data_IF_974477308247
#
_entry.id   IF_974477308247
#
_cell.length_a   1.000
_cell.length_b   1.000
_cell.length_c   1.000
_cell.angle_alpha   90.00
_cell.angle_beta   90.00
_cell.angle_gamma   90.00
#
_symmetry.space_group_name_H-M   'P 1'
#
loop_
_entity.id
_entity.type
_entity.pdbx_description
1 polymer ?
#
# COMPACT_ATOMS: atom_id res chain seq x y z
N UNK A 1 20.47 3.38 -23.67
CA UNK A 1 21.06 2.85 -22.04
C UNK A 1 19.30 1.29 -22.40
N UNK A 2 19.85 0.55 -22.65
CA UNK A 2 19.03 -0.56 -22.58
C UNK A 2 18.97 -1.25 -21.05
N UNK A 3 17.96 -0.80 -19.91
CA UNK A 3 17.54 -1.71 -18.81
C UNK A 3 17.40 -2.92 -18.97
N UNK A 4 17.78 -3.55 -18.60
CA UNK A 4 17.23 -5.29 -18.65
C UNK A 4 15.59 -5.38 -17.89
N UNK A 5 14.75 -5.39 -18.65
CA UNK A 5 13.33 -5.73 -17.72
C UNK A 5 13.41 -7.12 -17.53
N UNK A 6 12.89 -6.62 -16.09
CA UNK A 6 12.95 -7.87 -14.88
C UNK A 6 11.60 -8.26 -15.17
N UNK A 7 11.45 -9.78 -15.46
CA UNK A 7 10.38 -10.06 -15.38
C UNK A 7 9.55 -10.98 -13.99
N UNK A 8 8.14 -10.64 -13.93
CA UNK A 8 7.81 -10.55 -12.92
C UNK A 8 7.23 -12.31 -13.10
N UNK A 9 7.53 -13.32 -12.36
CA UNK A 9 6.48 -14.67 -12.26
C UNK A 9 5.88 -14.84 -11.46
N UNK A 10 4.28 -15.02 -11.90
CA UNK A 10 3.75 -14.97 -10.42
C UNK A 10 3.04 -16.29 -10.40
N UNK A 11 3.92 -17.02 -11.02
CA UNK A 11 3.64 -18.97 -10.84
C UNK A 11 4.80 -20.03 -11.68
N UNK A 12 5.35 -20.51 -10.62
CA UNK A 12 6.35 -21.48 -11.52
C UNK A 12 6.13 -22.35 -12.48
N UNK A 13 4.77 -22.83 -12.87
CA UNK A 13 4.14 -23.47 -14.49
C UNK A 13 4.53 -22.78 -15.86
N UNK A 14 4.78 -20.99 -15.35
CA UNK A 14 5.18 -20.20 -16.51
C UNK A 14 6.69 -20.62 -17.31
N UNK A 15 7.39 -21.01 -16.13
CA UNK A 15 8.96 -21.25 -16.85
C UNK A 15 8.88 -22.64 -17.23
N UNK A 16 8.18 -23.71 -16.63
CA UNK A 16 7.52 -25.11 -17.11
C UNK A 16 7.12 -24.86 -18.88
N UNK A 17 6.68 -24.16 -19.25
CA UNK A 17 6.13 -23.86 -20.36
C UNK A 17 6.98 -23.07 -21.41
N UNK A 18 7.21 -22.19 -20.96
CA UNK A 18 8.36 -21.20 -21.76
C UNK A 18 9.68 -22.05 -21.86
N UNK A 19 10.38 -23.15 -21.22
CA UNK A 19 11.10 -23.90 -21.36
C UNK A 19 10.67 -25.17 -22.42
N UNK A 20 9.77 -25.06 -22.65
CA UNK A 20 9.19 -26.51 -23.48
C UNK A 20 8.45 -25.53 -24.71
N UNK A 21 8.42 -24.27 -24.82
CA UNK A 21 7.96 -23.34 -25.74
C UNK A 21 9.38 -23.16 -26.35
N UNK A 22 10.62 -23.17 -25.99
CA UNK A 22 12.09 -22.63 -26.32
C UNK A 22 11.75 -21.18 -26.30
N UNK A 23 10.98 -20.31 -25.33
CA UNK A 23 10.80 -19.32 -25.57
C UNK A 23 11.99 -18.27 -25.07
N UNK A 24 12.48 -19.14 -23.44
CA UNK A 24 13.43 -18.53 -22.49
C UNK A 24 15.02 -18.52 -22.96
N UNK A 25 15.45 -18.87 -24.26
CA UNK A 25 16.76 -18.34 -24.40
C UNK A 25 16.58 -16.99 -25.11
N UNK A 26 15.82 -16.44 -25.90
CA UNK A 26 15.52 -15.12 -26.10
C UNK A 26 15.02 -13.95 -25.53
N UNK A 27 14.42 -14.31 -23.96
CA UNK A 27 14.06 -14.13 -23.33
C UNK A 27 14.97 -13.28 -22.31
N UNK A 28 15.74 -14.85 -21.99
CA UNK A 28 16.82 -14.37 -21.45
C UNK A 28 18.08 -13.11 -22.21
N UNK A 29 18.54 -13.80 -23.13
CA UNK A 29 19.08 -12.58 -24.34
C UNK A 29 18.39 -11.15 -24.49
N UNK A 30 17.15 -10.99 -23.91
CA UNK A 30 16.35 -9.56 -24.14
C UNK A 30 16.79 -9.13 -22.27
N UNK A 31 17.67 -9.57 -21.29
CA UNK A 31 17.64 -9.55 -20.06
C UNK A 31 16.29 -10.07 -19.16
N UNK A 32 15.06 -10.32 -19.99
CA UNK A 32 14.17 -10.93 -19.14
C UNK A 32 14.51 -12.31 -18.22
N UNK A 33 14.98 -11.99 -17.09
CA UNK A 33 15.84 -13.08 -16.04
C UNK A 33 14.24 -13.56 -15.15
N UNK A 34 14.18 -14.44 -14.55
CA UNK A 34 13.77 -14.60 -13.07
C UNK A 34 14.48 -14.06 -12.00
N UNK A 35 13.65 -13.23 -11.49
CA UNK A 35 14.08 -12.33 -10.73
C UNK A 35 13.33 -12.42 -9.01
N UNK A 36 12.34 -13.61 -9.40
CA UNK A 36 11.61 -13.95 -7.97
C UNK A 36 10.27 -14.73 -8.15
N UNK A 37 9.45 -15.09 -7.36
CA UNK A 37 7.95 -15.31 -7.19
C UNK A 37 7.12 -14.78 -6.18
N UNK A 38 5.94 -14.35 -6.80
CA UNK A 38 5.01 -13.54 -6.31
C UNK A 38 4.53 -12.16 -6.75
N UNK A 39 4.57 -11.53 -5.48
CA UNK A 39 3.94 -10.54 -6.24
C UNK A 39 4.86 -9.33 -5.95
N UNK A 40 5.68 -8.93 -7.00
CA UNK A 40 6.81 -7.89 -6.83
C UNK A 40 6.39 -6.75 -6.99
N UNK A 41 6.36 -6.12 -7.99
CA UNK A 41 5.74 -4.39 -8.13
C UNK A 41 4.40 -4.32 -7.34
N UNK A 42 3.96 -4.93 -7.13
CA UNK A 42 2.20 -4.82 -6.89
C UNK A 42 2.84 -4.45 -5.06
N UNK A 43 4.01 -4.58 -4.84
CA UNK A 43 4.47 -4.70 -2.72
C UNK A 43 5.56 -3.51 -2.90
N UNK A 44 5.68 -3.16 -4.14
CA UNK A 44 7.37 -2.12 -3.96
C UNK A 44 8.25 -3.09 -4.19
N UNK A 45 8.34 -4.16 -4.30
CA UNK A 45 9.71 -4.83 -4.20
C UNK A 45 10.17 -4.95 -5.65
N UNK A 46 10.32 -4.68 -6.96
CA UNK A 46 10.90 -4.14 -8.02
C UNK A 46 12.55 -4.09 -7.89
N UNK A 47 12.90 -3.91 -6.86
CA UNK A 47 14.30 -3.59 -6.67
C UNK A 47 14.90 -2.43 -7.47
N UNK A 48 16.50 -2.27 -6.71
CA UNK A 48 17.02 -1.04 -6.95
C UNK A 48 17.38 -0.87 -8.48
N UNK A 49 17.56 0.18 -9.19
CA UNK A 49 17.79 0.71 -10.21
C UNK A 49 19.44 0.31 -10.63
N UNK A 50 19.99 0.26 -11.22
CA UNK A 50 21.76 0.09 -11.63
C UNK A 50 22.31 0.96 -11.37
N UNK A 51 23.12 1.20 -10.63
CA UNK A 51 24.11 2.59 -9.96
C UNK A 51 24.01 3.42 -10.87
N UNK A 52 24.94 2.91 -12.19
CA UNK A 52 24.88 4.38 -12.91
C UNK A 52 23.70 4.90 -13.71
N UNK A 53 22.60 4.04 -13.62
CA UNK A 53 21.31 4.09 -13.99
C UNK A 53 21.15 5.46 -13.24
N UNK A 54 20.63 5.03 -12.02
CA UNK A 54 20.27 5.78 -10.71
C UNK A 54 20.99 7.48 -11.13
N UNK A 55 22.51 6.77 -11.10
CA UNK A 55 23.12 8.36 -10.82
C UNK A 55 22.99 9.47 -11.94
N UNK A 56 22.55 8.50 -13.55
CA UNK A 56 22.36 9.35 -14.63
C UNK A 56 20.94 9.98 -14.65
N UNK A 57 19.98 9.40 -14.01
CA UNK A 57 18.31 9.68 -13.60
C UNK A 57 18.47 10.99 -12.89
N UNK A 58 19.57 11.07 -11.58
CA UNK A 58 19.54 11.63 -10.78
C UNK A 58 20.26 13.68 -11.33
N UNK A 59 21.53 12.86 -11.86
CA UNK A 59 22.19 14.51 -12.17
C UNK A 59 21.69 15.19 -13.46
N UNK A 60 21.07 14.54 -14.43
CA UNK A 60 20.26 14.91 -15.30
C UNK A 60 19.16 15.53 -15.43
N UNK A 61 18.40 15.04 -14.39
CA UNK A 61 16.88 15.30 -13.74
C UNK A 61 16.39 14.26 -14.85
N UNK A 62 16.43 13.54 -15.22
CA UNK A 62 16.00 13.03 -16.55
C UNK A 62 14.13 12.04 -15.79
N UNK A 63 13.28 12.52 -16.75
CA UNK A 63 11.86 11.60 -16.93
C UNK A 63 12.20 10.34 -17.86
N UNK A 64 12.05 9.25 -16.72
CA UNK A 64 12.19 7.81 -17.60
C UNK A 64 11.39 6.82 -17.10
N UNK A 65 10.72 6.17 -18.18
CA UNK A 65 9.40 5.47 -18.41
C UNK A 65 10.25 4.03 -17.94
N UNK A 66 8.96 3.42 -17.55
CA UNK A 66 9.14 1.62 -17.44
C UNK A 66 7.78 1.53 -18.06
N UNK A 67 7.98 0.21 -18.82
CA UNK A 67 6.59 -0.34 -19.38
C UNK A 67 6.75 -2.03 -19.22
N UNK A 68 5.53 -2.29 -18.21
CA UNK A 68 5.53 -3.63 -17.63
C UNK A 68 3.78 -4.43 -17.55
N UNK A 69 3.82 -5.47 -17.83
CA UNK A 69 2.86 -6.28 -17.52
C UNK A 69 2.51 -6.48 -16.29
N UNK A 70 1.68 -6.09 -15.66
CA UNK A 70 1.25 -6.23 -13.88
C UNK A 70 -0.32 -5.50 -13.43
N UNK A 71 -0.12 -5.27 -12.07
CA UNK A 71 -1.18 -4.67 -11.55
C UNK A 71 -1.28 -3.46 -11.96
N UNK A 72 -2.60 -2.32 -11.89
CA UNK A 72 -2.57 -1.17 -12.23
C UNK A 72 -1.86 -0.11 -11.40
N UNK A 73 -1.87 -0.56 -10.08
CA UNK A 73 -1.07 0.55 -9.07
C UNK A 73 0.45 0.29 -9.04
N UNK A 74 0.67 1.35 -9.41
CA UNK A 74 2.51 1.87 -10.54
C UNK A 74 3.00 2.97 -9.24
N UNK A 75 2.20 3.73 -8.81
CA UNK A 75 2.84 4.88 -8.29
C UNK A 75 4.01 4.57 -7.42
N UNK A 76 4.87 4.81 -7.54
CA UNK A 76 6.24 4.60 -6.50
C UNK A 76 6.60 2.97 -6.09
N UNK A 77 5.75 2.48 -6.44
CA UNK A 77 5.95 0.96 -6.64
C UNK A 77 7.18 0.22 -7.45
N UNK A 78 7.27 0.74 -8.35
CA UNK A 78 8.61 0.43 -10.11
C UNK A 78 9.67 0.41 -9.06
N UNK A 79 9.69 1.99 -9.43
CA UNK A 79 10.78 2.69 -8.62
C UNK A 79 10.78 4.14 -8.44
N UNK A 80 11.20 4.85 -7.06
CA UNK A 80 10.50 5.95 -7.09
C UNK A 80 11.14 6.98 -7.89
N UNK A 81 12.30 7.03 -8.61
CA UNK A 81 13.25 7.63 -9.57
C UNK A 81 11.85 7.36 -11.09
N UNK A 82 11.03 6.39 -11.41
CA UNK A 82 10.72 6.41 -12.41
C UNK A 82 9.15 7.13 -12.73
N UNK A 83 9.26 7.66 -13.49
CA UNK A 83 8.03 9.01 -13.21
C UNK A 83 6.61 8.70 -13.99
N UNK A 84 7.11 7.45 -14.74
CA UNK A 84 6.02 7.39 -15.80
C UNK A 84 5.80 5.83 -16.06
N UNK A 85 4.98 5.20 -15.69
CA UNK A 85 4.66 4.05 -15.91
C UNK A 85 4.14 3.56 -16.80
N UNK A 86 4.11 2.58 -17.46
CA UNK A 86 3.20 1.90 -18.79
C UNK A 86 2.72 0.63 -18.73
N UNK A 87 1.20 0.13 -18.59
CA UNK A 87 0.57 -1.08 -18.74
C UNK A 87 0.94 -1.40 -19.88
N UNK A 88 1.10 -2.48 -20.25
CA UNK A 88 0.98 -3.19 -21.61
C UNK A 88 1.13 -4.92 -21.65
N UNK A 89 0.12 -5.49 -22.24
CA UNK A 89 0.42 -6.99 -22.70
C UNK A 89 1.69 -7.64 -22.57
N UNK A 90 1.97 -9.05 -21.86
CA UNK A 90 3.26 -9.36 -22.23
C UNK A 90 3.94 -9.26 -23.67
N UNK A 91 3.48 -9.45 -24.66
CA UNK A 91 4.26 -9.04 -25.96
C UNK A 91 4.35 -7.90 -26.20
N UNK A 92 3.94 -6.94 -26.03
CA UNK A 92 4.13 -5.17 -25.92
C UNK A 92 5.04 -5.00 -25.48
N UNK A 93 5.19 -5.61 -23.73
CA UNK A 93 6.54 -5.19 -23.03
C UNK A 93 7.71 -5.73 -23.90
N UNK A 94 7.42 -6.84 -24.74
CA UNK A 94 9.05 -7.08 -25.73
C UNK A 94 8.73 -6.11 -26.30
N UNK A 95 8.45 -6.41 -27.25
CA UNK A 95 8.59 -5.17 -28.24
C UNK A 95 8.87 -3.62 -27.44
N UNK A 96 8.23 -3.42 -26.77
CA UNK A 96 8.96 -1.99 -26.21
C UNK A 96 10.36 -2.39 -25.87
N UNK A 97 11.16 -3.37 -25.28
CA UNK A 97 12.07 -3.98 -24.80
C UNK A 97 13.34 -3.88 -26.16
N UNK A 98 12.76 -4.15 -27.30
CA UNK A 98 13.72 -4.39 -28.08
C UNK A 98 13.35 -2.97 -28.87
N UNK A 99 12.68 -1.66 -28.93
CA UNK A 99 12.81 -0.83 -29.29
C UNK A 99 13.43 0.16 -28.81
N UNK A 100 13.78 -0.31 -27.20
CA UNK A 100 14.33 0.63 -26.24
C UNK A 100 13.81 1.91 -25.91
N UNK A 101 12.78 2.15 -26.66
CA UNK A 101 12.10 3.52 -25.92
C UNK A 101 10.59 3.62 -26.12
N UNK A 102 10.21 4.64 -25.61
CA UNK A 102 8.85 4.88 -25.14
C UNK A 102 8.22 5.76 -26.56
N UNK A 103 8.91 6.58 -26.99
CA UNK A 103 9.37 7.17 -27.54
C UNK A 103 9.20 7.00 -29.30
N UNK A 104 8.12 6.26 -29.47
CA UNK A 104 7.92 5.84 -31.00
C UNK A 104 6.44 5.43 -31.47
N UNK A 105 6.11 5.71 -32.21
CA UNK A 105 4.82 4.74 -33.12
C UNK A 105 5.41 3.28 -33.31
N UNK A 106 5.21 2.62 -32.41
CA UNK A 106 4.93 0.83 -32.57
C UNK A 106 4.47 0.58 -33.45
N UNK A 107 3.30 1.07 -34.15
CA UNK A 107 2.32 0.49 -35.00
C UNK A 107 2.99 1.03 -36.65
N UNK A 108 3.80 2.24 -36.33
CA UNK A 108 4.61 2.73 -37.97
C UNK A 108 5.62 2.83 -37.96
N UNK A 109 6.61 2.64 -36.91
CA UNK A 109 8.20 2.88 -37.00
C UNK A 109 8.44 1.52 -36.73
N UNK A 110 9.53 1.42 -37.35
CA UNK A 110 10.77 0.52 -37.24
C UNK A 110 11.30 -0.13 -35.76
N UNK A 111 10.81 -1.09 -35.09
CA UNK A 111 11.61 -1.49 -33.67
C UNK A 111 12.78 -1.54 -33.54
N UNK A 112 13.38 -1.82 -34.61
CA UNK A 112 14.99 -1.87 -34.76
C UNK A 112 15.26 -2.42 -36.25
N UNK A 113 16.65 -2.74 -36.08
CA UNK A 113 17.28 -3.00 -37.28
C UNK A 113 17.41 -4.77 -37.14
N UNK A 114 17.32 -5.33 -38.68
CA UNK A 114 17.38 -6.71 -38.70
C UNK A 114 19.07 -7.10 -38.23
N UNK A 115 19.18 -8.46 -38.77
CA UNK A 115 21.20 -9.22 -38.82
C UNK A 115 21.45 -8.25 -40.56
N UNK A 116 20.65 -8.31 -41.27
CA UNK A 116 20.33 -7.98 -42.20
C UNK A 116 20.65 -6.61 -42.67
N UNK A 117 20.16 -5.95 -42.03
CA UNK A 117 20.24 -4.39 -41.96
C UNK A 117 18.56 -3.41 -42.61
N UNK A 118 18.14 -4.75 -42.29
CA UNK A 118 16.62 -3.99 -43.13
C UNK A 118 16.13 -3.82 -41.87
N UNK A 119 14.90 -2.99 -41.73
CA UNK A 119 14.26 -2.39 -40.91
C UNK A 119 13.17 -3.21 -40.10
N UNK A 120 13.06 -3.82 -39.32
CA UNK A 120 12.25 -4.38 -38.96
C UNK A 120 10.68 -4.24 -37.60
N UNK A 121 9.70 -3.98 -38.07
CA UNK A 121 8.84 -3.34 -37.47
C UNK A 121 7.92 -4.63 -36.90
N UNK A 122 6.66 -3.96 -35.81
CA UNK A 122 6.25 -4.81 -34.58
C UNK A 122 5.11 -6.20 -35.63
N UNK A 123 4.55 -5.68 -36.96
CA UNK A 123 4.14 -6.37 -37.99
C UNK A 123 5.05 -7.74 -38.30
N UNK A 124 6.29 -7.46 -38.08
CA UNK A 124 7.45 -8.78 -38.68
C UNK A 124 7.90 -9.85 -38.06
N UNK A 125 7.34 -9.06 -36.46
CA UNK A 125 7.76 -10.20 -35.53
C UNK A 125 6.22 -10.36 -34.43
N UNK A 126 5.16 -10.23 -34.87
CA UNK A 126 3.89 -10.51 -34.05
C UNK A 126 3.40 -12.02 -34.55
N UNK A 127 3.34 -12.29 -33.87
CA UNK A 127 3.25 -14.20 -34.31
C UNK A 127 1.83 -14.33 -34.81
N UNK A 128 1.28 -15.33 -35.39
CA UNK A 128 0.39 -15.64 -35.94
C UNK A 128 -0.34 -16.23 -34.98
N UNK A 129 -1.60 -16.69 -35.38
CA UNK A 129 -2.49 -17.24 -34.30
C UNK A 129 -2.76 -18.72 -34.63
N UNK A 130 -1.68 -19.33 -35.70
CA UNK A 130 -1.68 -20.57 -35.70
C UNK A 130 -0.32 -20.53 -34.61
N UNK A 131 0.90 -19.91 -35.15
CA UNK A 131 2.44 -20.26 -33.58
C UNK A 131 1.95 -20.01 -32.64
N UNK A 132 0.71 -18.95 -32.10
CA UNK A 132 0.28 -19.28 -30.71
C UNK A 132 -0.64 -20.41 -30.21
N UNK A 133 -1.18 -20.63 -31.35
CA UNK A 133 -2.42 -21.90 -30.62
C UNK A 133 -0.91 -23.68 -30.85
N UNK A 134 -0.03 -23.46 -31.70
CA UNK A 134 1.14 -24.32 -31.25
C UNK A 134 2.15 -24.30 -30.75
N UNK A 135 2.34 -22.87 -30.08
CA UNK A 135 2.85 -23.03 -28.72
C UNK A 135 2.07 -23.46 -27.29
N UNK A 136 0.73 -22.93 -27.50
CA UNK A 136 0.17 -23.22 -26.53
C UNK A 136 -0.51 -24.54 -26.30
N UNK A 137 -0.29 -25.51 -27.44
CA UNK A 137 -0.41 -26.98 -27.04
C UNK A 137 0.47 -27.65 -26.47
N UNK A 138 1.58 -27.04 -26.44
CA UNK A 138 3.33 -27.59 -25.80
C UNK A 138 2.34 -27.77 -24.01
N UNK A 139 1.62 -26.90 -23.88
CA UNK A 139 0.71 -26.80 -22.38
C UNK A 139 0.43 -28.07 -21.71
N UNK A 140 0.41 -28.72 -20.98
CA UNK A 140 -0.03 -30.05 -20.90
C UNK A 140 -0.65 -30.21 -19.14
N UNK A 141 -0.93 -31.48 -18.80
CA UNK A 141 -1.38 -31.37 -17.55
C UNK A 141 -0.16 -31.84 -16.66
N UNK A 142 0.53 -32.97 -17.00
CA UNK A 142 2.04 -33.08 -16.35
C UNK A 142 2.37 -32.19 -16.36
N UNK A 143 2.70 -30.93 -16.53
CA UNK A 143 3.72 -29.74 -16.24
C UNK A 143 2.89 -29.14 -14.84
N UNK A 144 1.65 -29.29 -14.52
CA UNK A 144 0.88 -29.08 -13.45
C UNK A 144 0.81 -29.29 -12.24
N UNK A 145 1.06 -30.94 -12.58
CA UNK A 145 1.47 -32.27 -11.80
C UNK A 145 2.78 -32.05 -11.05
N UNK A 146 3.66 -31.98 -11.81
CA UNK A 146 4.83 -31.75 -11.37
C UNK A 146 5.37 -30.39 -10.69
N UNK A 147 4.93 -29.47 -11.10
CA UNK A 147 5.07 -28.25 -10.39
C UNK A 147 4.40 -27.85 -8.80
N UNK A 148 2.96 -28.70 -9.06
CA UNK A 148 2.02 -28.92 -7.64
C UNK A 148 2.75 -29.83 -7.09
N UNK A 149 3.25 -30.71 -7.23
CA UNK A 149 3.68 -31.92 -6.28
C UNK A 149 4.41 -31.61 -5.40
N UNK A 150 5.44 -30.89 -5.02
CA UNK A 150 6.75 -30.16 -4.33
C UNK A 150 5.61 -28.75 -3.43
N UNK A 151 5.02 -28.60 -3.35
CA UNK A 151 4.34 -26.75 -2.99
C UNK A 151 4.27 -26.83 -1.61
N UNK A 152 4.33 -28.12 -1.03
CA UNK A 152 3.91 -28.38 0.18
C UNK A 152 5.42 -28.66 1.35
N UNK A 153 6.15 -29.44 0.18
CA UNK A 153 7.56 -29.75 1.04
C UNK A 153 8.86 -28.53 0.42
N UNK A 154 8.49 -28.17 -0.41
CA UNK A 154 9.20 -26.42 -0.49
C UNK A 154 10.79 -27.18 -1.46
N UNK A 155 11.87 -26.36 -1.34
CA UNK A 155 13.29 -26.41 -1.36
C UNK A 155 14.26 -26.71 -0.91
N UNK A 156 15.15 -27.08 -0.62
CA UNK A 156 16.07 -27.33 0.60
C UNK A 156 16.51 -26.32 1.27
N UNK A 157 16.54 -25.25 1.02
CA UNK A 157 16.83 -24.24 1.98
C UNK A 157 15.57 -23.86 2.64
N UNK A 158 14.24 -24.09 2.30
CA UNK A 158 13.17 -23.90 2.97
C UNK A 158 12.64 -25.27 4.33
N UNK A 159 13.25 -26.59 3.68
CA UNK A 159 13.35 -27.80 4.66
C UNK A 159 14.59 -27.42 5.88
N UNK A 160 15.42 -26.82 5.54
CA UNK A 160 16.50 -26.47 6.28
C UNK A 160 16.16 -25.92 7.37
N UNK A 161 14.67 -24.77 7.95
CA UNK A 161 14.46 -23.92 8.19
C UNK A 161 14.21 -24.78 9.81
N UNK A 162 14.88 -24.67 11.15
CA UNK A 162 15.07 -24.61 12.46
C UNK A 162 13.65 -23.79 12.57
N UNK A 163 12.37 -24.97 13.34
CA UNK A 163 11.48 -24.16 13.70
C UNK A 163 11.66 -24.97 15.13
N UNK A 164 11.73 -23.73 16.12
CA UNK A 164 11.03 -24.27 17.34
C UNK A 164 10.42 -24.78 17.44
N UNK A 165 10.48 -26.13 18.52
CA UNK A 165 8.77 -26.80 18.64
C UNK A 165 8.32 -26.29 20.42
N UNK A 166 7.19 -25.19 20.02
CA UNK A 166 6.81 -24.85 20.73
C UNK A 166 5.40 -24.29 20.67
N UNK A 167 4.80 -24.62 21.73
CA UNK A 167 3.26 -24.19 21.49
C UNK A 167 2.37 -22.49 21.26
N UNK A 168 3.72 -21.89 21.30
CA UNK A 168 3.47 -20.27 20.98
C UNK A 168 4.30 -19.56 20.20
N UNK A 169 4.45 -18.72 19.21
CA UNK A 169 5.60 -18.12 18.70
C UNK A 169 6.60 -17.38 20.09
N UNK A 170 7.95 -18.00 20.07
CA UNK A 170 8.60 -17.55 20.97
C UNK A 170 9.21 -15.94 19.96
N UNK A 171 8.85 -14.24 20.44
CA UNK A 171 9.49 -13.39 20.10
C UNK A 171 10.54 -12.66 20.56
N UNK A 172 11.03 -12.28 19.48
CA UNK A 172 12.48 -11.61 19.60
C UNK A 172 12.35 -10.34 20.08
N UNK A 173 12.61 -9.47 20.92
CA UNK A 173 12.62 -7.89 21.12
C UNK A 173 13.49 -7.29 20.36
N UNK A 174 14.91 -7.81 20.07
CA UNK A 174 15.78 -7.60 19.12
C UNK A 174 15.19 -7.39 17.32
N UNK A 175 14.77 -8.37 16.75
CA UNK A 175 14.21 -8.43 15.78
C UNK A 175 13.35 -7.38 15.22
N UNK A 176 13.82 -6.98 13.82
CA UNK A 176 13.88 -5.57 13.40
C UNK A 176 13.06 -5.91 12.14
N UNK A 177 12.25 -7.50 11.74
CA UNK A 177 11.81 -8.03 10.61
C UNK A 177 10.34 -8.10 11.32
N UNK A 178 10.33 -8.66 12.86
CA UNK A 178 8.95 -9.52 13.66
C UNK A 178 9.04 -9.10 14.66
N UNK A 179 8.19 -8.09 15.09
CA UNK A 179 7.71 -7.63 16.56
C UNK A 179 6.94 -7.89 17.06
N UNK A 180 6.37 -8.39 18.60
CA UNK A 180 5.16 -8.40 18.94
C UNK A 180 4.08 -6.93 18.93
N UNK A 181 2.75 -7.15 18.19
CA UNK A 181 2.07 -6.02 17.69
C UNK A 181 1.17 -5.76 19.10
N UNK A 182 0.85 -4.92 19.51
CA UNK A 182 0.29 -4.07 20.66
C UNK A 182 -1.56 -4.72 19.93
N UNK A 183 -1.99 -5.29 19.02
CA UNK A 183 -3.27 -5.20 19.19
C UNK A 183 -4.02 -6.23 20.07
N UNK A 184 -3.36 -7.02 20.68
CA UNK A 184 -3.98 -7.91 21.39
C UNK A 184 -3.83 -7.71 23.31
N UNK A 185 -3.03 -6.95 23.59
CA UNK A 185 -2.53 -7.37 24.91
C UNK A 185 -3.57 -6.56 26.02
N UNK A 186 -4.61 -6.18 25.53
CA UNK A 186 -5.77 -6.21 26.88
C UNK A 186 -7.07 -7.10 25.97
N UNK A 187 -6.95 -8.41 24.99
CA UNK A 187 -7.69 -9.05 24.81
C UNK A 187 -8.54 -9.51 25.94
N UNK A 188 -8.08 -9.98 26.90
CA UNK A 188 -9.05 -11.03 28.25
C UNK A 188 -9.58 -9.99 28.81
N UNK A 189 -9.37 -8.27 28.66
CA UNK A 189 -10.43 -7.50 29.37
C UNK A 189 -11.51 -7.40 29.03
N UNK A 190 -12.31 -6.85 29.68
CA UNK A 190 -13.65 -6.33 29.11
C UNK A 190 -13.58 -5.33 27.95
N UNK A 191 -15.22 -5.50 27.22
CA UNK A 191 -15.19 -5.00 26.17
C UNK A 191 -14.88 -3.42 26.30
N UNK A 192 -14.30 -2.72 25.52
CA UNK A 192 -14.10 -1.64 25.40
C UNK A 192 -15.26 -0.44 25.40
N UNK A 193 -15.81 0.42 25.95
CA UNK A 193 -17.18 1.13 26.23
C UNK A 193 -16.51 2.33 24.90
N UNK A 194 -17.76 2.07 24.07
CA UNK A 194 -17.64 3.15 22.81
C UNK A 194 -18.45 4.65 23.31
N UNK A 195 -17.79 5.63 23.13
CA UNK A 195 -17.55 6.85 23.93
C UNK A 195 -17.53 7.96 22.60
N UNK A 196 -17.99 9.08 23.01
CA UNK A 196 -18.43 10.16 21.58
C UNK A 196 -16.46 10.58 21.47
N UNK A 197 -16.08 10.82 20.84
CA UNK A 197 -14.81 11.47 20.67
C UNK A 197 -14.98 13.20 20.91
N UNK A 198 -13.88 13.55 21.68
CA UNK A 198 -14.09 14.84 22.02
C UNK A 198 -12.72 15.42 21.77
N UNK A 199 -12.56 16.77 21.40
CA UNK A 199 -11.60 17.30 21.16
C UNK A 199 -10.28 16.96 19.97
N UNK A 200 -10.72 16.37 19.46
CA UNK A 200 -10.12 16.13 18.08
C UNK A 200 -9.64 16.77 17.14
N UNK A 201 -8.05 16.40 17.12
CA UNK A 201 -7.53 17.14 15.96
C UNK A 201 -7.34 16.50 14.93
N UNK A 202 -7.04 17.51 13.23
CA UNK A 202 -7.10 16.96 12.08
C UNK A 202 -5.76 16.25 11.73
N UNK A 203 -5.20 15.01 11.48
CA UNK A 203 -3.81 14.95 11.56
C UNK A 203 -3.42 14.95 9.68
N UNK A 204 -4.47 14.93 9.23
CA UNK A 204 -4.42 14.80 7.37
C UNK A 204 -5.75 15.50 6.98
N UNK A 205 -5.58 16.47 6.11
CA UNK A 205 -6.56 17.06 5.72
C UNK A 205 -6.55 16.66 3.80
N UNK A 206 -7.11 15.21 3.32
CA UNK A 206 -6.83 14.99 1.78
C UNK A 206 -7.50 14.92 0.95
N UNK A 207 -7.16 15.10 -0.50
CA UNK A 207 -7.98 15.09 -1.50
C UNK A 207 -8.47 14.23 -2.09
N UNK A 208 -9.16 14.02 -2.86
CA UNK A 208 -10.15 13.13 -3.95
C UNK A 208 -9.10 11.56 -3.88
N UNK A 209 -9.38 10.62 -4.04
CA UNK A 209 -8.97 9.16 -4.97
C UNK A 209 -7.79 9.42 -4.10
N UNK A 210 -7.81 9.52 -3.27
CA UNK A 210 -6.62 8.79 -2.34
C UNK A 210 -6.84 7.11 -1.42
N UNK A 211 -5.78 6.89 -2.78
CA UNK A 211 -5.81 5.22 -2.49
C UNK A 211 -4.68 4.57 -1.48
N UNK A 212 -5.05 3.13 -1.47
CA UNK A 212 -4.56 2.77 0.18
C UNK A 212 -3.15 2.71 -0.07
N UNK A 213 -2.06 2.69 -1.19
CA UNK A 213 -1.01 2.46 -1.19
C UNK A 213 -0.34 4.57 -1.16
N UNK A 214 -1.27 5.32 -0.82
CA UNK A 214 -0.86 6.92 -0.33
C UNK A 214 -0.67 6.16 1.39
N UNK A 215 -1.72 5.68 1.64
CA UNK A 215 -1.64 5.13 2.98
C UNK A 215 -0.78 4.42 3.49
N UNK A 216 -0.65 2.73 3.11
CA UNK A 216 -0.58 1.96 3.67
C UNK A 216 1.43 2.02 2.53
N UNK A 217 2.16 1.55 3.69
CA UNK A 217 3.95 2.08 3.08
C UNK A 217 3.55 1.01 2.08
N UNK A 218 4.99 1.94 1.31
CA UNK A 218 5.02 0.33 0.40
C UNK A 218 6.54 1.28 -0.48
N UNK A 219 7.15 0.11 -1.36
CA UNK A 219 8.72 0.33 -1.53
C UNK A 219 9.80 0.74 -0.77
N UNK A 220 10.77 1.37 -0.92
CA UNK A 220 12.45 1.67 0.20
C UNK A 220 11.94 2.61 1.16
N UNK A 221 12.60 2.30 2.29
CA UNK A 221 12.66 2.73 3.15
C UNK A 221 13.53 4.04 3.42
N UNK A 222 13.10 5.07 2.54
CA UNK A 222 14.61 6.30 3.42
C UNK A 222 15.22 6.42 4.48
N UNK A 223 16.20 6.63 4.76
CA UNK A 223 17.13 6.80 5.85
C UNK A 223 16.96 7.85 6.98
N UNK A 224 16.05 9.17 6.13
CA UNK A 224 16.20 10.27 6.79
C UNK A 224 14.66 10.12 6.85
N UNK A 225 13.67 9.26 7.46
CA UNK A 225 12.63 9.05 7.39
C UNK A 225 12.00 8.59 8.70
N UNK A 226 11.00 8.78 9.75
CA UNK A 226 10.88 7.76 10.43
C UNK A 226 10.61 6.38 10.83
N UNK A 227 11.03 5.88 9.87
CA UNK A 227 10.70 4.23 9.80
C UNK A 227 12.89 3.90 9.76
N UNK A 228 13.59 4.63 8.63
CA UNK A 228 14.49 4.97 8.74
C UNK A 228 15.58 5.41 10.08
N UNK A 229 15.04 6.72 10.52
CA UNK A 229 15.88 6.39 12.47
C UNK A 229 15.45 5.48 13.49
N UNK A 230 14.49 5.12 13.62
CA UNK A 230 14.11 3.94 14.03
C UNK A 230 14.93 2.46 13.97
N UNK A 231 15.04 2.39 12.45
CA UNK A 231 15.76 0.89 11.60
C UNK A 231 17.38 1.32 12.24
N UNK A 232 18.05 2.54 12.06
CA UNK A 232 19.39 2.74 12.75
C UNK A 232 19.40 3.40 14.55
N UNK A 233 18.43 3.27 14.66
CA UNK A 233 18.87 3.10 16.50
C UNK A 233 18.81 1.83 16.74
N UNK A 234 18.09 1.13 15.93
CA UNK A 234 18.20 -0.28 16.20
C UNK A 234 19.63 -1.16 15.38
N UNK A 235 20.74 -0.19 15.19
CA UNK A 235 21.40 -0.71 14.12
C UNK A 235 21.60 -1.55 13.11
N UNK A 236 20.88 -1.35 12.39
CA UNK A 236 20.42 -1.45 11.10
C UNK A 236 20.75 -0.48 10.00
N UNK A 237 21.98 -0.68 9.31
CA UNK A 237 22.80 -0.18 8.30
C UNK A 237 21.75 0.27 7.11
N UNK A 238 21.63 1.37 6.30
CA UNK A 238 20.81 2.24 5.74
C UNK A 238 21.00 0.93 4.18
N UNK A 239 22.01 0.37 3.70
CA UNK A 239 21.87 -0.90 2.90
C UNK A 239 21.14 -1.65 2.74
N UNK A 240 21.17 -2.44 4.30
CA UNK A 240 20.21 -3.36 4.59
C UNK A 240 18.55 -2.93 5.78
N UNK A 241 18.31 -2.04 5.36
CA UNK A 241 17.02 -1.49 5.48
C UNK A 241 16.12 -2.23 4.88
N UNK A 242 16.39 -2.85 3.06
CA UNK A 242 15.43 -3.33 2.40
C UNK A 242 14.18 -2.52 2.85
N UNK A 243 12.77 -2.98 2.05
CA UNK A 243 11.39 -2.52 1.85
C UNK A 243 10.79 -2.45 2.61
N UNK A 244 9.46 -1.79 2.98
CA UNK A 244 8.78 -1.80 4.05
C UNK A 244 7.85 -3.02 4.00
N UNK A 245 7.39 -3.67 2.36
CA UNK A 245 7.13 -4.93 2.55
C UNK A 245 7.98 -6.08 3.23
N UNK A 246 9.07 -6.08 2.98
CA UNK A 246 9.69 -6.69 3.76
C UNK A 246 9.77 -7.22 5.47
N UNK A 247 9.14 -5.80 5.79
CA UNK A 247 9.11 -5.31 7.18
C UNK A 247 8.03 -5.53 7.87
N UNK A 248 6.62 -5.75 6.92
CA UNK A 248 5.74 -5.73 7.25
C UNK A 248 5.45 -6.53 8.71
N UNK A 249 5.86 -7.62 9.68
CA UNK A 249 5.85 -8.00 10.43
C UNK A 249 6.08 -7.27 11.77
N UNK A 250 6.95 -6.22 11.42
CA UNK A 250 7.50 -4.94 12.30
C UNK A 250 6.14 -4.12 12.12
N UNK A 251 5.07 -3.74 13.10
CA UNK A 251 4.40 -2.61 13.48
C UNK A 251 4.79 -1.14 13.28
N UNK A 252 6.09 -1.46 14.00
CA UNK A 252 7.18 -0.37 14.74
C UNK A 252 7.40 0.47 13.15
N UNK A 253 7.68 -0.61 12.06
CA UNK A 253 8.22 0.04 11.00
C UNK A 253 7.31 0.40 10.28
N UNK A 254 6.30 0.17 10.03
CA UNK A 254 5.09 0.10 9.51
C UNK A 254 4.07 1.07 9.69
N UNK A 255 4.19 1.51 11.01
CA UNK A 255 3.23 2.73 11.24
C UNK A 255 4.40 4.20 11.27
N UNK A 256 5.15 3.84 11.26
CA UNK A 256 6.58 4.79 10.55
C UNK A 256 6.34 5.34 9.37
N UNK A 257 5.98 4.60 8.68
CA UNK A 257 5.37 4.67 6.91
C UNK A 257 4.29 5.23 6.64
N UNK A 258 2.78 5.12 7.35
CA UNK A 258 2.01 5.27 7.61
C UNK A 258 1.64 6.76 6.91
N UNK A 259 1.03 7.11 6.08
CA UNK A 259 0.70 8.26 5.40
C UNK A 259 1.96 9.16 4.72
N UNK A 260 3.02 7.79 4.87
CA UNK A 260 4.64 8.51 4.10
C UNK A 260 4.66 8.02 2.59
N UNK A 261 3.78 8.55 1.81
CA UNK A 261 3.89 8.55 0.39
C UNK A 261 4.44 9.26 0.05
N UNK A 262 5.57 9.71 -1.06
CA UNK A 262 5.95 10.55 -1.64
C UNK A 262 4.96 11.57 -2.35
N UNK A 263 3.50 10.79 -2.85
CA UNK A 263 2.73 11.61 -3.93
C UNK A 263 1.60 11.96 -3.10
N UNK A 264 1.24 11.37 -1.60
CA UNK A 264 0.29 12.04 -1.13
C UNK A 264 0.33 13.48 -0.67
N UNK A 265 -0.68 14.38 -0.91
CA UNK A 265 -0.49 15.79 -1.10
C UNK A 265 -1.55 16.15 0.32
N UNK A 266 -1.23 16.68 1.30
CA UNK A 266 -1.61 16.98 2.67
C UNK A 266 -2.33 18.71 2.43
N UNK A 267 -3.93 19.01 1.94
CA UNK A 267 -3.72 20.14 1.79
C UNK A 267 -3.90 21.64 3.79
N UNK A 268 -3.53 21.13 4.12
CA UNK A 268 -3.08 21.34 5.58
C UNK A 268 -1.96 22.03 5.34
N UNK A 269 -0.87 21.85 4.39
CA UNK A 269 -0.11 22.62 3.63
C UNK A 269 -0.01 23.16 2.09
N UNK A 270 -1.05 23.29 2.09
CA UNK A 270 -1.43 23.90 0.40
C UNK A 270 -1.27 23.09 -0.04
N UNK A 271 -1.26 21.91 0.05
CA UNK A 271 -1.23 20.57 -1.12
C UNK A 271 0.37 20.04 -1.56
N UNK A 272 1.53 20.36 -0.71
CA UNK A 272 2.25 20.13 -0.81
C UNK A 272 2.75 18.40 -0.98
N UNK A 273 3.17 17.89 -1.50
CA UNK A 273 3.46 16.00 -1.86
C UNK A 273 4.48 15.99 -0.43
N UNK A 274 4.04 14.69 -0.18
CA UNK A 274 5.14 14.37 1.17
C UNK A 274 3.96 13.67 2.25
N UNK A 275 4.98 12.95 2.98
CA UNK A 275 4.43 12.56 4.13
C UNK A 275 3.99 13.19 5.05
N UNK A 276 4.02 14.77 5.40
CA UNK A 276 4.17 15.88 6.16
C UNK A 276 3.17 16.28 6.61
N UNK A 277 2.84 17.00 7.68
CA UNK A 277 1.62 17.40 8.50
C UNK A 277 1.86 18.76 9.15
N UNK A 278 0.91 19.70 9.85
CA UNK A 278 0.99 20.53 10.60
C UNK A 278 1.02 20.15 12.03
N UNK A 279 1.64 20.12 12.94
CA UNK A 279 1.53 20.24 14.09
C UNK A 279 0.49 21.35 14.85
N UNK A 280 -0.24 21.23 14.73
CA UNK A 280 -0.95 22.58 15.41
C UNK A 280 -0.69 23.33 16.43
N UNK A 281 -0.60 22.57 17.99
CA UNK A 281 -0.08 24.06 19.02
C UNK A 281 1.27 24.20 18.82
N UNK A 282 2.23 23.67 17.77
CA UNK A 282 3.22 24.79 17.64
C UNK A 282 3.28 25.62 16.11
N UNK A 283 2.23 25.05 15.50
CA UNK A 283 2.45 25.34 14.12
C UNK A 283 3.83 24.76 13.18
N UNK A 284 4.43 23.78 13.81
CA UNK A 284 5.60 23.03 12.99
C UNK A 284 5.23 21.88 12.22
N UNK A 285 5.74 21.63 11.44
CA UNK A 285 6.11 21.21 9.70
C UNK A 285 6.75 19.55 10.35
N UNK A 286 6.03 18.81 10.37
CA UNK A 286 6.63 17.45 11.18
C UNK A 286 5.94 16.60 9.76
N UNK A 287 6.86 15.05 10.12
CA UNK A 287 6.14 13.89 9.52
C UNK A 287 4.74 13.64 10.00
N UNK A 288 3.93 12.82 9.31
CA UNK A 288 2.89 12.90 10.04
C UNK A 288 3.15 11.88 10.84
N UNK A 289 3.57 10.84 11.05
CA UNK A 289 4.37 9.77 12.17
C UNK A 289 4.53 10.82 13.67
N UNK A 290 5.43 11.49 13.15
CA UNK A 290 6.18 12.11 14.66
C UNK A 290 4.91 13.48 15.42
N UNK A 291 4.01 13.86 14.21
CA UNK A 291 2.84 15.11 14.93
C UNK A 291 2.14 13.72 15.72
N UNK A 292 1.73 12.33 14.64
CA UNK A 292 1.24 11.48 15.71
C UNK A 292 1.36 10.86 16.99
N UNK A 293 2.61 10.54 17.13
CA UNK A 293 2.98 10.86 18.55
C UNK A 293 3.04 11.38 19.11
N UNK A 294 3.34 12.82 18.99
CA UNK A 294 3.01 13.81 20.01
C UNK A 294 1.50 14.03 20.51
N UNK A 295 0.46 13.79 19.44
CA UNK A 295 -0.91 13.93 20.05
C UNK A 295 -1.11 12.81 20.76
N UNK A 296 -0.71 12.00 20.49
CA UNK A 296 -0.70 10.75 21.58
C UNK A 296 -0.07 10.97 23.00
N UNK A 297 0.64 11.24 22.70
CA UNK A 297 1.70 11.79 24.25
C UNK A 297 0.65 12.51 24.84
N UNK A 298 0.07 13.28 24.36
CA UNK A 298 -1.16 14.27 24.84
C UNK A 298 -2.63 14.07 25.31
N UNK A 299 -2.68 12.47 25.19
CA UNK A 299 -3.79 12.11 25.31
C UNK A 299 -4.90 12.33 23.94
N UNK A 300 -4.14 13.46 23.24
CA UNK A 300 -5.08 14.17 22.20
C UNK A 300 -6.15 12.95 20.42
N UNK A 301 -7.04 12.86 20.68
CA UNK A 301 -7.14 12.19 19.84
C UNK A 301 -7.08 12.69 18.46
N UNK A 302 -7.12 11.77 17.33
CA UNK A 302 -6.82 12.06 15.84
C UNK A 302 -8.33 12.17 14.93
N UNK A 303 -8.06 12.08 13.93
CA UNK A 303 -8.94 12.51 12.72
C UNK A 303 -8.40 12.79 11.07
N UNK A 304 -9.00 11.76 10.48
CA UNK A 304 -8.35 11.73 9.04
C UNK A 304 -9.77 12.36 8.41
N UNK A 305 -9.52 13.75 7.05
CA UNK A 305 -10.75 14.14 6.32
C UNK A 305 -9.92 14.13 5.13
N UNK A 306 -10.84 13.20 4.48
CA UNK A 306 -10.73 12.82 3.04
C UNK A 306 -11.67 13.11 1.94
N UNK A 307 -11.43 13.85 0.76
CA UNK A 307 -12.35 13.47 -0.16
C UNK A 307 -13.09 12.20 -0.78
N UNK A 308 -13.47 12.22 -2.26
CA UNK A 308 -13.85 10.88 -3.16
C UNK A 308 -13.14 9.94 -2.93
N UNK A 309 -13.73 8.59 -2.73
CA UNK A 309 -13.43 7.45 -3.27
C UNK A 309 -11.58 6.91 -1.83
N UNK A 310 -12.24 7.47 -1.36
CA UNK A 310 -11.24 7.44 -0.07
C UNK A 310 -10.89 5.68 0.30
N UNK A 311 -9.38 5.43 0.04
CA UNK A 311 -8.73 3.84 0.27
C UNK A 311 -8.81 3.31 -1.40
N UNK A 312 -9.33 3.93 -2.20
CA UNK A 312 -8.96 2.81 -3.44
C UNK A 312 -8.10 2.43 -3.67
N UNK A 313 -8.10 1.61 -4.82
CA UNK A 313 -6.98 0.65 -5.27
C UNK A 313 -6.71 -0.75 -4.97
N UNK A 314 -5.87 -1.49 -4.05
CA UNK A 314 -5.27 -2.88 -3.94
C UNK A 314 -5.96 -3.03 -2.25
N UNK A 315 -6.37 -4.24 -1.85
CA UNK A 315 -6.91 -4.49 -0.66
C UNK A 315 -5.79 -4.34 -0.03
N UNK A 316 -5.76 -3.42 1.55
CA UNK A 316 -4.70 -3.49 2.12
C UNK A 316 -5.29 -3.16 3.48
N UNK A 317 -5.18 -4.47 4.09
CA UNK A 317 -5.29 -3.66 6.20
C UNK A 317 -4.22 -2.99 6.40
N UNK A 318 -3.27 -3.29 5.79
CA UNK A 318 -1.97 -2.04 6.67
C UNK A 318 -2.44 -0.40 6.50
N UNK A 319 -3.47 0.14 5.57
CA UNK A 319 -3.76 1.28 5.06
C UNK A 319 -5.23 1.59 6.61
N UNK A 320 -5.66 0.73 6.97
CA UNK A 320 -5.88 0.83 8.30
C UNK A 320 -5.77 0.25 9.59
N UNK A 321 -5.18 -0.82 9.71
CA UNK A 321 -4.03 -0.98 11.32
C UNK A 321 -3.25 0.30 11.37
N UNK A 322 -2.56 0.49 10.29
CA UNK A 322 -1.05 1.94 10.70
C UNK A 322 -1.99 3.21 10.87
N UNK A 323 -3.52 3.36 10.46
CA UNK A 323 -4.15 4.74 10.82
C UNK A 323 -4.60 4.56 12.31
N UNK A 324 -4.73 3.32 12.43
CA UNK A 324 -5.17 2.99 14.15
C UNK A 324 -4.00 3.42 15.15
N UNK A 325 -3.05 2.59 14.59
CA UNK A 325 -1.82 2.94 15.36
C UNK A 325 -1.27 4.05 15.41
N UNK A 326 -1.60 5.20 14.89
CA UNK A 326 -1.24 6.42 14.90
C UNK A 326 -2.34 7.54 15.52
N UNK A 327 -2.84 6.68 16.07
CA UNK A 327 -4.26 6.85 16.89
C UNK A 327 -5.49 7.63 16.63
N UNK A 328 -5.92 7.44 14.97
CA UNK A 328 -6.71 7.80 14.28
C UNK A 328 -7.78 7.12 14.66
N UNK A 329 -8.93 7.87 15.98
CA UNK A 329 -10.64 7.43 15.74
C UNK A 329 -11.11 7.54 14.71
N UNK A 330 -11.63 8.16 14.15
CA UNK A 330 -12.11 8.43 12.66
C UNK A 330 -11.63 9.05 11.25
N UNK A 331 -11.89 8.02 10.25
CA UNK A 331 -11.80 9.25 9.12
C UNK A 331 -13.36 9.68 9.00
N UNK A 332 -13.22 10.78 7.93
CA UNK A 332 -14.70 11.60 7.57
C UNK A 332 -14.13 11.90 6.06
N UNK A 333 -14.53 11.39 5.42
CA UNK A 333 -14.53 11.44 3.94
C UNK A 333 -15.70 11.67 3.48
N UNK A 334 -15.80 12.09 1.80
CA UNK A 334 -16.92 12.36 0.90
C UNK A 334 -17.62 11.00 0.55
N UNK A 335 -16.53 9.84 -0.11
CA UNK A 335 -16.69 8.74 0.10
C UNK A 335 -15.70 7.84 0.12
N UNK A 336 -16.18 6.43 0.19
CA UNK A 336 -15.03 5.23 0.91
C UNK A 336 -15.42 4.53 -0.52
N UNK A 337 -14.10 4.23 -0.97
CA UNK A 337 -13.87 2.71 -1.57
C UNK A 337 -14.35 1.60 -0.31
N UNK A 338 -14.99 0.88 -1.04
CA UNK A 338 -15.73 -0.58 -0.27
C UNK A 338 -14.90 -1.22 0.79
N UNK A 339 -13.78 -1.87 0.36
CA UNK A 339 -13.36 -2.83 0.78
C UNK A 339 -12.36 -1.93 1.72
N UNK A 340 -11.67 -0.64 1.52
CA UNK A 340 -10.77 0.11 2.86
C UNK A 340 -12.10 0.46 3.84
N UNK A 341 -13.62 0.84 3.53
CA UNK A 341 -14.80 1.08 4.65
C UNK A 341 -14.30 -0.24 5.79
N UNK A 342 -14.41 -1.09 5.18
CA UNK A 342 -14.80 -2.51 5.78
C UNK A 342 -13.48 -2.72 6.95
N UNK A 343 -12.43 -2.32 6.06
CA UNK A 343 -10.92 -2.31 6.86
C UNK A 343 -11.05 -1.41 7.99
N UNK A 344 -11.37 -0.58 7.93
CA UNK A 344 -11.11 0.63 8.74
C UNK A 344 -12.00 0.13 9.79
N UNK A 345 -13.52 -0.22 9.37
CA UNK A 345 -14.39 -1.07 10.92
C UNK A 345 -14.00 -2.17 11.78
N UNK A 346 -13.28 -2.58 10.83
CA UNK A 346 -12.21 -3.86 11.15
C UNK A 346 -10.77 -3.82 11.91
N UNK A 347 -10.44 -2.36 11.92
CA UNK A 347 -9.03 -2.22 12.88
C UNK A 347 -9.96 -1.29 13.64
N UNK A 348 -10.59 -0.82 14.11
CA UNK A 348 -11.53 -0.56 15.81
C UNK A 348 -11.27 1.35 15.28
N UNK A 349 -11.70 1.85 13.35
CA UNK A 349 -11.59 2.94 12.96
C UNK A 349 -12.66 3.64 12.40
N UNK A 350 -13.76 4.78 13.58
CA UNK A 350 -15.07 4.98 12.98
C UNK A 350 -14.71 5.84 11.62
N UNK A 351 -15.07 4.97 10.61
CA UNK A 351 -15.63 5.79 8.83
C UNK A 351 -17.02 6.25 8.99
N UNK A 352 -16.83 7.72 9.04
CA UNK A 352 -18.08 8.64 8.64
C UNK A 352 -17.88 9.45 7.31
N UNK A 353 -19.50 9.75 7.06
CA UNK A 353 -19.46 10.48 5.52
C UNK A 353 -19.83 11.30 5.77
N UNK A 354 -19.24 12.43 4.94
CA UNK A 354 -20.41 13.43 4.90
C UNK A 354 -21.36 13.47 3.73
N UNK A 355 -22.61 14.03 4.64
CA UNK A 355 -23.87 14.07 3.86
C UNK A 355 -23.83 15.06 2.38
N UNK A 356 -24.65 15.04 1.78
CA UNK A 356 -25.08 15.60 0.26
C UNK A 356 -24.95 16.92 0.32
N UNK A 357 -23.97 17.77 -0.52
CA UNK A 357 -23.54 19.44 -0.15
C UNK A 357 -23.11 19.63 0.64
N UNK A 358 -21.98 18.80 1.57
CA UNK A 358 -21.39 19.06 2.55
C UNK A 358 -20.11 18.11 2.22
N UNK A 359 -18.97 18.88 2.22
CA UNK A 359 -17.45 18.75 2.14
C UNK A 359 -16.57 19.43 2.75
N UNK A 360 -15.52 19.10 2.27
CA UNK A 360 -14.59 19.84 3.07
C UNK A 360 -14.17 21.49 2.50
N UNK A 361 -14.12 21.33 1.30
CA UNK A 361 -14.51 22.65 0.51
C UNK A 361 -15.50 23.51 1.02
N UNK A 362 -17.13 22.84 0.68
CA UNK A 362 -18.36 23.69 1.18
C UNK A 362 -18.22 23.62 2.55
N UNK A 363 -17.20 23.53 3.79
CA UNK A 363 -17.23 23.82 5.45
C UNK A 363 -16.32 24.04 5.27
N UNK A 364 -15.17 24.64 4.52
CA UNK A 364 -14.13 25.41 4.08
C UNK A 364 -12.97 25.74 5.66
N UNK A 365 -12.79 23.89 5.15
CA UNK A 365 -11.98 23.08 6.66
C UNK A 365 -10.88 23.42 6.11
N UNK A 366 -10.15 23.82 6.97
CA UNK A 366 -8.49 24.10 7.18
C UNK A 366 -7.51 23.30 7.78
N UNK A 367 -7.80 22.16 8.48
CA UNK A 367 -7.04 21.17 9.60
C UNK A 367 -7.00 21.51 10.49
N UNK A 368 -7.08 22.89 10.93
CA UNK A 368 -6.67 23.59 12.04
C UNK A 368 -7.91 23.33 13.55
N UNK A 369 -8.85 23.16 12.99
CA UNK A 369 -10.27 22.82 13.56
C UNK A 369 -9.98 21.69 14.74
N UNK A 370 -10.67 21.95 15.80
CA UNK A 370 -10.98 21.09 16.60
C UNK A 370 -12.44 20.37 16.32
N UNK A 371 -12.82 18.59 16.31
CA UNK A 371 -13.76 18.26 16.50
C UNK A 371 -13.79 17.82 16.96
N UNK A 372 -15.81 17.72 17.52
CA UNK A 372 -16.46 16.73 18.58
C UNK A 372 -17.34 15.42 17.62
N UNK A 373 -17.36 14.36 17.85
CA UNK A 373 -18.18 13.49 16.84
C UNK A 373 -19.31 12.92 18.46
N UNK A 374 -20.39 13.29 17.92
CA UNK A 374 -21.52 13.06 19.45
C UNK A 374 -22.24 12.29 18.77
N UNK A 375 -23.25 11.65 20.16
CA UNK A 375 -23.78 10.58 19.63
C UNK A 375 -23.92 8.98 19.62
N UNK A 376 -22.34 8.85 20.16
CA UNK A 376 -22.09 7.42 21.00
C UNK A 376 -22.13 6.64 22.10
N UNK A 377 -22.17 7.66 22.60
CA UNK A 377 -21.71 7.78 24.73
C UNK A 377 -23.31 7.55 24.34
N UNK A 378 -23.18 6.47 25.75
CA UNK A 378 -24.96 6.08 25.79
C UNK A 378 -26.41 5.39 25.05
N UNK A 379 -25.26 5.63 23.70
CA UNK A 379 -26.74 5.13 22.49
C UNK A 379 -26.14 4.01 22.06
N UNK A 380 -26.84 3.24 21.60
CA UNK A 380 -26.65 1.82 21.00
C UNK A 380 -26.79 2.36 19.63
N UNK A 381 -25.25 1.95 19.45
CA UNK A 381 -24.39 1.72 18.09
C UNK A 381 -25.37 0.81 16.84
N UNK A 382 -26.16 1.59 15.67
CA UNK A 382 -26.80 1.12 15.03
C UNK A 382 -26.03 1.10 13.88
N UNK A 383 -26.37 0.00 12.65
CA UNK A 383 -25.75 0.50 11.19
C UNK A 383 -26.66 1.64 10.57
N UNK A 384 -25.37 2.60 9.88
CA UNK A 384 -25.66 3.81 9.12
C UNK A 384 -26.36 4.93 9.52
N UNK A 385 -26.26 4.86 11.50
CA UNK A 385 -26.84 6.00 11.94
C UNK A 385 -26.22 7.21 11.72
N UNK A 386 -27.02 7.87 12.02
CA UNK A 386 -26.02 10.00 12.19
C UNK A 386 -25.57 10.24 13.34
N UNK A 387 -24.56 10.73 13.24
CA UNK A 387 -23.57 11.55 14.16
C UNK A 387 -23.72 12.78 13.83
N UNK A 388 -23.97 13.73 15.15
CA UNK A 388 -23.53 15.29 15.22
C UNK A 388 -21.74 15.38 14.79
N UNK A 389 -21.31 15.72 14.32
CA UNK A 389 -19.77 16.42 14.07
C UNK A 389 -19.98 17.70 14.60
N UNK A 390 -19.32 18.11 15.73
CA UNK A 390 -18.52 19.48 15.95
C UNK A 390 -17.76 20.37 15.45
N UNK A 391 -17.62 21.32 14.58
CA UNK A 391 -16.45 21.89 14.13
C UNK A 391 -16.70 23.20 14.69
N UNK A 392 -15.27 23.18 15.23
CA UNK A 392 -14.92 24.75 16.31
C UNK A 392 -13.59 25.24 15.37
N UNK A 393 -13.98 26.33 14.94
CA UNK A 393 -12.52 26.81 14.28
C UNK A 393 -11.63 27.60 15.09
N UNK A 394 -10.83 28.08 15.11
CA UNK A 394 -9.59 29.22 15.27
C UNK A 394 -9.85 30.29 16.13
N UNK A 395 -11.20 30.90 15.69
CA UNK A 395 -11.72 31.90 16.45
C UNK A 395 -12.87 31.69 17.42
N UNK A 396 -13.42 30.31 17.84
CA UNK A 396 -13.87 29.67 18.32
C UNK A 396 -15.84 29.59 18.06
N UNK A 397 -15.70 29.98 16.79
CA UNK A 397 -16.92 29.80 16.68
C UNK A 397 -17.54 27.95 16.04
N UNK A 398 -18.43 27.75 16.75
CA UNK A 398 -18.81 26.60 16.09
C UNK A 398 -20.14 26.29 14.99
N UNK A 399 -19.95 24.89 14.32
CA UNK A 399 -20.68 24.64 13.37
C UNK A 399 -21.24 23.08 13.62
N UNK A 400 -22.60 22.69 13.67
CA UNK A 400 -23.12 21.77 13.95
C UNK A 400 -23.31 20.57 12.35
N UNK A 401 -22.84 19.79 12.14
CA UNK A 401 -23.10 19.14 11.05
C UNK A 401 -23.61 17.98 11.09
N UNK A 402 -24.43 17.25 10.25
CA UNK A 402 -24.72 15.63 10.39
C UNK A 402 -23.72 14.94 9.91
N UNK A 403 -23.49 13.89 10.62
CA UNK A 403 -22.23 13.33 9.03
C UNK A 403 -22.94 11.01 9.31
N UNK A 404 -23.00 10.62 8.44
CA UNK A 404 -23.40 9.25 8.07
C UNK A 404 -22.23 8.58 8.64
N UNK A 405 -22.50 7.85 9.35
CA UNK A 405 -21.55 6.45 10.28
C UNK A 405 -21.50 5.13 9.25
N UNK A 406 -20.56 4.86 8.48
CA UNK A 406 -20.64 3.80 7.55
C UNK A 406 -20.07 2.44 8.14
N UNK A 407 -20.33 1.94 9.76
CA UNK A 407 -20.96 0.79 9.72
C UNK A 407 -21.98 0.39 8.90
N UNK A 408 -22.24 -0.49 8.29
CA UNK A 408 -23.11 -0.93 7.19
C UNK A 408 -23.65 -1.92 7.61
N UNK A 409 -23.14 -2.75 8.19
CA UNK A 409 -24.01 -4.19 8.98
C UNK A 409 -23.96 -4.28 10.71
N UNK A 410 -25.13 -5.17 10.86
CA UNK A 410 -24.90 -5.35 12.53
C UNK A 410 -23.38 -6.24 12.96
N UNK A 411 -23.34 -7.24 12.52
CA UNK A 411 -21.94 -8.15 12.08
C UNK A 411 -20.98 -6.77 12.89
N UNK A 412 -20.79 -5.87 11.41
CA UNK A 412 -19.88 -4.82 11.49
C UNK A 412 -19.72 -4.09 12.79
N UNK A 413 -20.90 -3.63 13.44
CA UNK A 413 -21.20 -2.70 14.70
C UNK A 413 -20.44 -3.97 15.74
N UNK A 414 -20.57 -5.36 15.94
CA UNK A 414 -20.21 -6.28 16.83
C UNK A 414 -18.52 -6.07 16.66
N UNK A 415 -18.16 -6.20 15.41
CA UNK A 415 -16.65 -6.09 14.91
C UNK A 415 -16.31 -4.46 15.94
N UNK A 416 -16.58 -3.75 15.64
CA UNK A 416 -16.17 -2.15 16.33
C UNK A 416 -16.26 -2.10 17.13
N UNK A 417 -17.31 -2.94 18.06
CA UNK A 417 -17.15 -2.72 19.63
C UNK A 417 -16.23 -3.44 20.23
N UNK A 418 -16.01 -4.72 19.59
CA UNK A 418 -14.68 -5.59 20.05
C UNK A 418 -13.07 -4.92 20.07
N UNK A 419 -13.43 -3.53 19.06
CA UNK A 419 -12.07 -3.02 18.76
C UNK A 419 -11.90 -3.75 17.29
N UNK A 420 -12.45 -4.27 16.78
CA UNK A 420 -12.14 -4.66 15.55
C UNK A 420 -12.32 -6.32 15.60
N UNK A 421 -12.65 -6.74 14.25
CA UNK A 421 -12.62 -8.07 13.77
C UNK A 421 -11.75 -8.99 14.47
N UNK A 422 -10.42 -8.87 14.64
CA UNK A 422 -9.63 -10.56 15.07
C UNK A 422 -9.56 -10.08 16.56
N UNK A 423 -10.11 -8.73 17.26
CA UNK A 423 -10.92 -8.84 18.63
C UNK A 423 -11.42 -9.38 18.75
N UNK A 424 -12.94 -10.15 17.86
CA UNK A 424 -14.32 -9.91 18.03
C UNK A 424 -14.27 -11.69 17.76
N UNK A 425 -13.49 -12.14 17.07
CA UNK A 425 -13.11 -13.43 16.94
C UNK A 425 -12.35 -13.96 17.65
N UNK A 426 -11.30 -13.71 18.26
CA UNK A 426 -10.67 -14.24 19.80
C UNK A 426 -11.57 -13.96 20.54
N UNK A 427 -12.00 -13.32 21.32
CA UNK A 427 -13.19 -13.59 22.09
C UNK A 427 -13.98 -14.07 21.99
N UNK A 428 -14.82 -15.14 20.86
CA UNK A 428 -15.37 -15.28 20.52
C UNK A 428 -14.73 -17.18 20.96
N UNK A 429 -13.46 -17.41 20.51
CA UNK A 429 -12.45 -18.69 20.64
C UNK A 429 -12.16 -18.54 22.52
N UNK A 430 -12.17 -17.34 22.78
CA UNK A 430 -11.92 -17.93 24.22
C UNK A 430 -12.96 -18.20 25.11
N UNK A 431 -14.40 -17.54 24.62
CA UNK A 431 -15.64 -18.14 25.30
C UNK A 431 -16.01 -19.45 24.48
N UNK A 432 -15.72 -19.89 23.70
CA UNK A 432 -15.90 -21.45 23.48
C UNK A 432 -14.67 -22.28 24.15
#
# INVERSE_FOLDING_TARGET
LHYPLRRQRQMCIRDSYYKAAGLTPYLDQLGFDLVGYGCTTCIGNSGPLQEPIEKAIQQADLSVASVLSGNRNFEGRVHPLVKTNWLASPPLVVAYALAGTVRIDISSEPLGQGKDGQPVYLRDIWPSSKEIADAVAQVNTRMFHKEYAEVFAGDAQWQAIEVPQAATYVWQDDSTYIQHPPFFDDIAGPLPQITDVSGARVLALLGDSVTTDHISPAGNIKADSPAGRYLRDKGVEPRDFNSYGSRRGNHEVMMRGTFANIRIRNEMLGGEEGGNTLYIPTGEKLAIYDAAMRYQADGTPLVVIAGQEYGTGSSRDWAAKGTNLLGVKAVIAESFERIHRSNLVGMGVLPLQFKLDQNRKSLKLTGKETLDILGLSGTELTPRMNLTLVITREDGSQEKIEVLCRIDTLNEVEYFKSGGILHYVLRQLIAS
#
